data_IF_571169994466
#
_entry.id   IF_571169994466
#
_cell.length_a   1.000
_cell.length_b   1.000
_cell.length_c   1.000
_cell.angle_alpha   90.00
_cell.angle_beta   90.00
_cell.angle_gamma   90.00
#
_symmetry.space_group_name_H-M   'P 1'
#
loop_
_entity.id
_entity.type
_entity.pdbx_description
1 polymer ?
#
# COMPACT_ATOMS: atom_id res chain seq x y z
N UNK A 1 8.90 -49.87 69.05
CA UNK A 1 10.36 -48.61 68.75
C UNK A 1 10.06 -48.78 67.80
N UNK A 2 10.64 -47.34 67.55
CA UNK A 2 10.60 -46.24 66.25
C UNK A 2 11.45 -46.48 65.37
N UNK A 3 11.34 -47.00 64.12
CA UNK A 3 12.41 -47.11 63.03
C UNK A 3 13.03 -45.51 62.37
N UNK A 4 14.11 -45.10 62.93
CA UNK A 4 14.87 -43.97 62.55
C UNK A 4 15.61 -44.46 61.22
N UNK A 5 15.33 -43.87 59.86
CA UNK A 5 15.91 -43.64 58.97
C UNK A 5 16.98 -43.13 59.01
N UNK A 6 18.02 -43.29 58.95
CA UNK A 6 18.95 -42.27 58.57
C UNK A 6 19.40 -42.38 57.34
N UNK A 7 19.08 -41.12 56.65
CA UNK A 7 19.52 -40.47 55.43
C UNK A 7 20.82 -39.78 55.75
N UNK A 8 21.66 -40.43 55.31
CA UNK A 8 22.84 -39.98 54.81
C UNK A 8 23.00 -38.08 54.35
N UNK A 9 23.88 -37.27 54.86
CA UNK A 9 23.71 -35.49 54.38
C UNK A 9 23.78 -35.96 52.93
N UNK A 10 23.34 -35.05 51.98
CA UNK A 10 24.19 -35.11 50.37
C UNK A 10 25.80 -34.70 50.54
N UNK A 11 26.62 -35.97 50.15
CA UNK A 11 28.03 -35.23 50.16
C UNK A 11 28.31 -35.22 48.84
N UNK A 12 28.97 -34.01 48.42
CA UNK A 12 29.51 -33.09 47.57
C UNK A 12 29.69 -34.47 46.40
N UNK A 13 29.70 -34.53 45.49
CA UNK A 13 29.80 -35.70 44.42
C UNK A 13 30.30 -34.72 43.18
N UNK A 14 31.47 -35.12 42.83
CA UNK A 14 31.93 -34.87 41.68
C UNK A 14 31.65 -35.31 40.28
N UNK A 15 32.21 -34.81 39.29
CA UNK A 15 31.92 -35.36 37.91
C UNK A 15 30.81 -35.91 37.88
N UNK A 16 29.46 -35.43 38.16
CA UNK A 16 28.15 -35.66 37.79
C UNK A 16 27.52 -34.87 36.58
N UNK A 17 27.48 -34.04 36.54
CA UNK A 17 27.42 -32.96 35.54
C UNK A 17 26.93 -34.16 34.01
N UNK A 18 26.58 -33.05 33.50
CA UNK A 18 25.83 -33.55 32.23
C UNK A 18 26.64 -34.14 31.35
N UNK A 19 28.12 -33.28 31.00
CA UNK A 19 29.00 -33.26 30.13
C UNK A 19 30.08 -34.92 30.63
N UNK A 20 29.63 -35.29 32.45
CA UNK A 20 30.36 -36.40 32.34
C UNK A 20 29.81 -38.01 32.10
N UNK A 21 28.24 -37.73 32.40
CA UNK A 21 27.57 -38.85 32.35
C UNK A 21 27.13 -39.10 30.97
N UNK A 22 26.99 -37.99 30.19
CA UNK A 22 26.24 -38.47 29.39
C UNK A 22 27.08 -38.80 28.37
N UNK A 23 27.07 -39.38 26.93
CA UNK A 23 27.85 -39.09 25.56
C UNK A 23 27.71 -38.27 25.39
N UNK A 24 28.84 -37.45 25.11
CA UNK A 24 29.20 -36.45 24.44
C UNK A 24 28.91 -36.55 22.91
N UNK A 25 27.30 -35.78 22.26
CA UNK A 25 27.32 -36.30 21.00
C UNK A 25 26.95 -34.79 20.27
N UNK A 26 27.46 -34.45 18.72
CA UNK A 26 26.85 -32.89 18.24
C UNK A 26 25.27 -33.06 17.88
N UNK A 27 24.73 -31.96 18.46
CA UNK A 27 23.31 -31.57 18.19
C UNK A 27 23.27 -31.90 16.65
N UNK A 28 21.94 -32.86 16.72
CA UNK A 28 21.69 -33.45 15.38
C UNK A 28 20.67 -32.01 14.37
N UNK A 29 21.24 -31.81 13.81
CA UNK A 29 21.12 -30.78 12.91
C UNK A 29 19.75 -30.96 12.28
N UNK A 30 18.33 -30.96 12.89
CA UNK A 30 17.16 -30.99 12.26
C UNK A 30 16.55 -29.43 12.14
N UNK A 31 17.22 -29.05 10.90
CA UNK A 31 16.35 -28.02 10.22
C UNK A 31 14.92 -27.77 10.32
N UNK A 32 14.84 -27.06 11.38
CA UNK A 32 13.09 -27.03 11.95
C UNK A 32 12.80 -25.79 10.96
N UNK A 33 11.70 -26.44 10.11
CA UNK A 33 10.89 -25.68 8.41
C UNK A 33 10.64 -24.42 9.14
N UNK A 34 10.54 -23.68 10.29
CA UNK A 34 10.65 -22.93 11.28
C UNK A 34 12.11 -21.89 10.08
N UNK A 35 12.74 -22.56 9.88
CA UNK A 35 13.90 -21.57 9.13
C UNK A 35 13.60 -21.11 7.47
N UNK A 36 12.61 -22.06 7.49
CA UNK A 36 12.57 -21.83 5.42
C UNK A 36 11.79 -20.92 5.61
N UNK A 37 10.80 -20.64 6.74
CA UNK A 37 9.53 -19.35 6.69
C UNK A 37 10.50 -18.08 6.70
N UNK A 38 11.37 -17.75 6.78
CA UNK A 38 12.79 -17.04 7.38
C UNK A 38 12.84 -16.84 5.66
N UNK A 39 12.67 -17.24 4.76
CA UNK A 39 12.88 -16.68 3.05
C UNK A 39 11.54 -16.99 2.35
N UNK A 40 11.52 -15.45 1.67
CA UNK A 40 10.34 -15.26 0.79
C UNK A 40 11.29 -15.62 -0.63
N UNK A 41 10.40 -17.08 -0.59
CA UNK A 41 11.02 -17.66 -1.58
C UNK A 41 10.67 -17.20 -3.32
N UNK A 42 9.76 -16.13 -3.05
CA UNK A 42 9.36 -15.25 -4.42
C UNK A 42 9.39 -13.89 -4.03
N UNK A 43 10.43 -13.28 -5.02
CA UNK A 43 10.80 -11.80 -4.49
C UNK A 43 9.63 -11.28 -5.80
N UNK A 44 8.72 -10.80 -5.19
CA UNK A 44 7.74 -9.84 -5.95
C UNK A 44 7.97 -8.55 -6.26
N UNK A 45 7.82 -8.23 -7.63
CA UNK A 45 8.02 -6.64 -7.59
C UNK A 45 6.88 -5.55 -8.49
N UNK A 46 7.14 -4.66 -7.88
CA UNK A 46 5.89 -3.44 -8.50
C UNK A 46 6.30 -3.07 -9.76
N UNK A 47 5.87 -3.75 -10.68
CA UNK A 47 6.66 -3.46 -12.33
C UNK A 47 5.73 -2.05 -13.20
N UNK A 48 4.11 -1.83 -12.36
CA UNK A 48 3.31 -1.14 -13.18
C UNK A 48 3.03 0.10 -11.90
N UNK A 49 2.99 1.04 -12.41
CA UNK A 49 2.40 2.32 -11.34
C UNK A 49 0.72 3.16 -12.16
N UNK A 50 -0.05 3.35 -11.31
CA UNK A 50 -1.60 4.10 -12.09
C UNK A 50 -1.21 5.43 -10.96
N UNK A 51 -1.02 6.66 -11.61
CA UNK A 51 -1.65 7.63 -10.58
C UNK A 51 -2.79 8.50 -11.24
N UNK A 52 -4.04 7.96 -10.68
CA UNK A 52 -4.64 8.42 -10.85
C UNK A 52 -5.25 9.98 -9.92
N UNK A 53 -5.27 11.02 -11.03
CA UNK A 53 -5.73 12.22 -10.12
C UNK A 53 -6.70 13.24 -10.42
N UNK A 54 -7.33 13.08 -9.40
CA UNK A 54 -8.94 13.81 -9.24
C UNK A 54 -9.02 15.17 -8.55
N UNK A 55 -8.56 16.01 -9.64
CA UNK A 55 -7.93 17.56 -8.78
C UNK A 55 -8.71 18.84 -8.82
N UNK A 56 -9.59 18.80 -10.21
CA UNK A 56 -10.33 19.76 -10.86
C UNK A 56 -10.32 21.02 -9.96
N UNK A 57 -8.44 21.51 -10.89
CA UNK A 57 -8.03 22.92 -10.06
C UNK A 57 -8.73 23.62 -10.15
N UNK A 58 -9.02 25.10 -9.00
CA UNK A 58 -9.82 25.80 -9.03
C UNK A 58 -10.90 25.58 -8.67
N UNK A 59 -11.66 24.62 -8.82
CA UNK A 59 -13.27 24.03 -8.00
C UNK A 59 -13.34 22.94 -6.86
N UNK A 60 -13.49 23.69 -5.45
CA UNK A 60 -13.60 22.84 -4.41
C UNK A 60 -14.78 22.01 -4.64
N UNK A 61 -14.72 20.97 -3.82
CA UNK A 61 -16.15 20.09 -4.20
C UNK A 61 -17.18 20.46 -3.14
N UNK A 62 -18.06 20.10 -2.94
CA UNK A 62 -19.34 20.72 -2.13
C UNK A 62 -19.34 20.23 -1.23
N UNK A 63 -19.12 19.24 -0.30
CA UNK A 63 -18.48 18.23 0.67
C UNK A 63 -17.45 19.07 1.70
N UNK A 64 -16.96 19.69 1.02
CA UNK A 64 -15.51 20.64 1.67
C UNK A 64 -15.27 21.67 1.98
N UNK A 65 -15.23 21.55 2.96
CA UNK A 65 -15.20 23.47 3.64
C UNK A 65 -13.95 23.76 4.02
N UNK A 66 -13.19 24.58 2.73
CA UNK A 66 -11.82 25.18 3.00
C UNK A 66 -11.81 26.13 3.98
N UNK A 67 -11.11 26.09 5.12
CA UNK A 67 -10.51 27.29 6.29
C UNK A 67 -10.23 28.40 5.25
N UNK A 68 -9.73 29.62 6.07
CA UNK A 68 -8.90 30.72 5.16
C UNK A 68 -7.80 30.86 6.54
N UNK A 69 -6.55 30.66 6.28
CA UNK A 69 -6.00 30.25 5.09
C UNK A 69 -6.00 28.80 5.12
N UNK A 70 -5.88 27.80 3.95
CA UNK A 70 -5.63 26.57 3.91
C UNK A 70 -4.52 26.17 3.12
N UNK A 71 -4.37 24.91 3.61
CA UNK A 71 -3.12 24.29 2.76
C UNK A 71 -3.45 24.22 0.90
N UNK A 72 -2.56 24.56 0.15
CA UNK A 72 -3.17 24.47 -0.81
C UNK A 72 -2.08 24.01 -1.92
N UNK A 73 -0.71 23.79 -1.45
CA UNK A 73 0.21 22.33 -2.07
C UNK A 73 -0.18 21.55 -2.58
N UNK A 74 0.21 21.08 -3.55
CA UNK A 74 -0.20 19.71 -4.12
C UNK A 74 1.25 18.89 -4.75
N UNK A 75 1.68 17.92 -4.33
CA UNK A 75 2.76 17.01 -4.57
C UNK A 75 4.27 18.49 -4.99
N UNK A 76 4.81 19.38 -3.90
CA UNK A 76 4.73 20.71 -3.64
C UNK A 76 5.00 21.60 -4.93
N UNK A 77 4.08 21.87 -5.67
CA UNK A 77 3.82 22.46 -6.29
C UNK A 77 2.54 23.20 -6.14
N UNK A 78 2.60 24.99 -6.35
CA UNK A 78 1.03 25.74 -5.73
C UNK A 78 0.33 25.56 -6.86
N UNK A 79 -0.54 25.31 -6.93
CA UNK A 79 -1.29 25.56 -8.42
C UNK A 79 -2.07 26.94 -8.80
N UNK A 80 -2.26 27.34 -7.69
CA UNK A 80 -2.52 29.55 -7.57
C UNK A 80 -1.72 30.24 -8.73
N UNK A 81 -2.23 30.73 -9.36
CA UNK A 81 -1.90 31.56 -10.56
C UNK A 81 -0.97 30.85 -11.41
N UNK A 82 -1.51 29.53 -11.57
CA UNK A 82 -1.03 28.65 -13.22
C UNK A 82 -2.42 28.58 -14.37
N UNK A 83 -2.07 28.18 -15.15
CA UNK A 83 -3.99 27.78 -15.85
C UNK A 83 -3.65 26.49 -15.31
N UNK A 84 -5.26 25.95 -14.87
CA UNK A 84 -5.22 24.19 -14.11
C UNK A 84 -4.84 23.09 -14.88
N UNK A 85 -5.25 23.01 -16.17
CA UNK A 85 -4.37 22.24 -16.89
C UNK A 85 -2.79 22.06 -17.37
N UNK A 86 -2.25 23.30 -16.97
CA UNK A 86 -1.18 22.68 -16.88
C UNK A 86 -0.36 22.60 -15.17
N UNK A 87 -1.06 22.97 -14.67
CA UNK A 87 -0.62 22.72 -13.23
C UNK A 87 -1.04 21.30 -12.54
N UNK A 88 -2.07 20.61 -13.53
CA UNK A 88 -2.12 19.04 -13.26
C UNK A 88 -1.11 18.38 -13.53
N UNK A 89 -0.87 18.50 -14.88
CA UNK A 89 0.25 17.82 -15.72
C UNK A 89 1.51 18.24 -15.08
N UNK A 90 1.73 19.09 -14.31
CA UNK A 90 3.14 19.68 -13.29
C UNK A 90 2.76 19.12 -12.33
N UNK A 91 1.68 18.62 -11.12
CA UNK A 91 1.74 17.73 -10.15
C UNK A 91 2.15 16.26 -10.40
N UNK A 92 1.37 15.78 -11.56
CA UNK A 92 1.62 14.56 -11.88
C UNK A 92 2.73 13.81 -12.13
N UNK A 93 3.30 15.03 -12.79
CA UNK A 93 4.80 14.58 -13.19
C UNK A 93 5.94 14.99 -11.41
N UNK A 94 5.08 15.61 -10.70
CA UNK A 94 6.57 15.56 -9.51
C UNK A 94 5.57 14.58 -9.04
N UNK A 95 4.60 14.01 -8.82
CA UNK A 95 4.49 12.85 -8.19
C UNK A 95 5.09 11.57 -8.84
N UNK A 96 4.94 11.80 -9.97
CA UNK A 96 5.98 10.38 -10.89
C UNK A 96 7.22 10.69 -10.26
N UNK A 97 8.10 11.66 -10.58
CA UNK A 97 9.52 11.85 -10.07
C UNK A 97 9.50 11.18 -8.50
N UNK A 98 8.55 11.61 -7.77
CA UNK A 98 8.83 11.28 -6.50
C UNK A 98 8.54 9.68 -6.19
N UNK A 99 7.83 9.36 -6.93
CA UNK A 99 7.78 7.44 -6.64
C UNK A 99 9.02 7.00 -7.53
N UNK A 100 9.56 7.67 -8.70
CA UNK A 100 10.45 7.04 -8.88
C UNK A 100 11.99 6.80 -8.72
N UNK A 101 11.89 7.63 -7.60
CA UNK A 101 12.82 7.52 -6.76
C UNK A 101 12.99 6.52 -6.02
N UNK A 102 12.01 6.15 -5.54
CA UNK A 102 11.62 4.79 -4.60
C UNK A 102 11.56 3.06 -6.04
N UNK A 103 11.12 3.43 -7.11
CA UNK A 103 11.01 2.61 -7.92
C UNK A 103 11.30 2.83 -9.63
N UNK A 104 12.73 2.78 -9.87
CA UNK A 104 12.72 3.62 -11.01
C UNK A 104 12.56 3.41 -12.23
N UNK A 105 12.76 2.18 -12.36
CA UNK A 105 12.56 0.66 -13.46
C UNK A 105 10.82 0.24 -13.57
N UNK A 106 9.96 0.91 -12.74
CA UNK A 106 8.60 0.55 -13.36
C UNK A 106 8.06 1.54 -14.14
N UNK A 107 6.91 1.09 -14.92
CA UNK A 107 6.34 1.71 -15.81
C UNK A 107 4.95 2.92 -15.26
N UNK A 108 5.17 4.14 -15.62
CA UNK A 108 4.21 5.22 -14.71
C UNK A 108 2.88 5.55 -15.88
N UNK A 109 1.88 5.42 -15.54
CA UNK A 109 0.85 6.07 -15.98
C UNK A 109 0.13 6.80 -15.24
N UNK A 110 0.15 8.31 -15.68
CA UNK A 110 -1.27 8.67 -15.11
C UNK A 110 -2.12 9.66 -16.18
N UNK A 111 -3.11 9.31 -15.05
CA UNK A 111 -4.25 10.18 -15.55
C UNK A 111 -4.65 11.24 -14.60
N UNK A 112 -5.36 12.36 -15.32
CA UNK A 112 -5.17 13.59 -15.29
C UNK A 112 -6.73 13.82 -15.00
N UNK A 113 -7.71 14.26 -14.00
CA UNK A 113 -8.85 13.96 -14.22
C UNK A 113 -9.93 13.29 -14.89
N UNK A 114 -9.50 12.20 -14.47
CA UNK A 114 -10.34 11.39 -15.73
C UNK A 114 -11.82 10.82 -15.50
N UNK A 115 -12.14 10.02 -16.37
CA UNK A 115 -13.42 9.53 -16.54
C UNK A 115 -13.32 8.05 -15.88
N UNK A 116 -14.12 7.10 -15.13
CA UNK A 116 -14.34 5.95 -15.40
C UNK A 116 -13.75 5.37 -16.47
N UNK A 117 -14.01 5.18 -17.89
CA UNK A 117 -13.63 4.85 -18.65
C UNK A 117 -12.30 4.73 -18.59
N UNK A 118 -12.06 5.78 -18.89
CA UNK A 118 -10.20 5.95 -18.79
C UNK A 118 -9.32 5.09 -17.24
N UNK A 119 -9.85 4.72 -16.31
CA UNK A 119 -9.54 4.46 -15.42
C UNK A 119 -9.39 2.82 -15.56
N UNK A 120 -10.82 2.37 -16.24
CA UNK A 120 -10.90 0.80 -16.75
C UNK A 120 -9.97 0.89 -17.58
N UNK A 121 -9.52 1.56 -18.78
CA UNK A 121 -8.76 1.22 -19.57
C UNK A 121 -7.51 1.57 -19.33
N UNK A 122 -6.99 2.33 -18.57
CA UNK A 122 -5.42 2.42 -17.52
C UNK A 122 -5.40 1.15 -16.81
N UNK A 123 -6.50 0.55 -15.65
CA UNK A 123 -6.14 -0.16 -14.73
C UNK A 123 -5.96 -1.74 -15.67
N UNK A 124 -6.66 -2.27 -16.63
CA UNK A 124 -6.87 -3.25 -17.65
C UNK A 124 -5.78 -3.39 -18.58
N UNK A 125 -5.16 -2.15 -18.94
CA UNK A 125 -4.40 -1.74 -19.82
C UNK A 125 -3.28 -2.69 -18.94
N UNK A 126 -3.01 -2.12 -17.33
CA UNK A 126 -1.61 -2.14 -16.80
C UNK A 126 -2.05 -3.26 -16.23
N UNK A 127 -3.07 -4.21 -15.88
CA UNK A 127 -3.11 -5.70 -15.14
C UNK A 127 -2.56 -6.35 -16.53
N UNK A 128 -2.70 -6.34 -17.77
CA UNK A 128 -2.43 -6.97 -19.27
C UNK A 128 -0.95 -7.01 -18.72
N UNK A 129 -0.16 -6.31 -19.05
CA UNK A 129 1.32 -5.86 -19.04
C UNK A 129 1.79 -6.51 -17.72
N UNK A 130 1.65 -6.37 -16.74
CA UNK A 130 2.27 -7.04 -15.39
C UNK A 130 1.61 -8.34 -15.17
N UNK A 131 1.07 -8.76 -15.85
CA UNK A 131 0.56 -10.24 -15.26
C UNK A 131 0.47 -10.77 -14.30
N UNK A 132 1.83 -11.62 -12.90
CA UNK A 132 1.24 -11.85 -12.19
C UNK A 132 2.74 -11.10 -11.21
N UNK A 133 3.17 -9.79 -11.65
CA UNK A 133 3.49 -9.01 -11.21
C UNK A 133 2.49 -7.94 -10.45
N UNK A 134 3.51 -7.14 -9.28
CA UNK A 134 2.57 -6.23 -8.38
C UNK A 134 2.24 -4.96 -9.17
N UNK A 135 1.34 -4.16 -9.12
CA UNK A 135 0.67 -2.79 -9.96
C UNK A 135 0.42 -2.04 -8.75
N UNK A 136 1.00 -0.47 -8.34
CA UNK A 136 0.56 0.27 -7.53
C UNK A 136 -0.61 0.89 -8.43
N UNK A 137 -1.53 1.06 -7.65
CA UNK A 137 -2.51 2.23 -7.76
C UNK A 137 -2.56 3.54 -6.73
N UNK A 138 -2.11 4.85 -6.90
CA UNK A 138 -2.61 5.60 -6.32
C UNK A 138 -3.36 6.49 -6.73
N UNK A 139 -4.32 6.76 -6.02
CA UNK A 139 -5.90 7.58 -6.17
C UNK A 139 -5.75 9.02 -5.29
N UNK A 140 -5.71 9.96 -5.79
CA UNK A 140 -5.97 11.36 -5.17
C UNK A 140 -7.03 12.18 -5.73
N UNK A 141 -7.92 12.46 -4.24
CA UNK A 141 -9.19 12.43 -4.69
C UNK A 141 -9.58 14.45 -4.17
N UNK A 142 -8.65 15.32 -3.88
CA UNK A 142 -9.25 16.26 -3.25
C UNK A 142 -9.77 17.27 -3.94
N UNK A 143 -9.97 17.06 -5.20
CA UNK A 143 -11.12 17.98 -6.12
C UNK A 143 -12.07 17.22 -6.25
N UNK A 144 -13.32 16.35 -5.38
CA UNK A 144 -14.04 15.32 -5.86
C UNK A 144 -14.45 14.90 -4.13
N UNK A 145 -16.00 14.90 -4.11
CA UNK A 145 -16.25 14.64 -2.89
C UNK A 145 -15.85 13.46 -1.79
N UNK A 146 -15.61 13.11 -0.39
CA UNK A 146 -15.23 12.55 0.09
C UNK A 146 -15.91 11.00 -0.39
N UNK A 147 -15.08 9.55 -0.46
CA UNK A 147 -15.73 8.66 -0.64
C UNK A 147 -17.04 7.94 0.32
N UNK A 148 -17.89 7.29 0.01
CA UNK A 148 -19.42 6.84 0.24
C UNK A 148 -18.73 5.48 1.01
N UNK A 149 -20.04 5.15 1.98
CA UNK A 149 -20.08 4.40 2.95
C UNK A 149 -20.29 2.81 2.10
N UNK A 150 -20.82 3.07 0.97
CA UNK A 150 -21.01 1.47 -0.14
C UNK A 150 -19.64 1.35 -0.85
N UNK A 151 -18.81 2.12 -0.26
CA UNK A 151 -17.18 1.66 -1.04
C UNK A 151 -17.41 2.42 -2.43
N UNK A 152 -17.17 3.08 -2.21
CA UNK A 152 -17.44 4.48 -4.15
C UNK A 152 -16.69 5.17 -3.85
N UNK A 153 -15.62 5.55 -4.81
CA UNK A 153 -14.98 7.32 -4.71
C UNK A 153 -14.80 7.66 -6.17
N UNK A 154 -14.87 9.08 -6.18
CA UNK A 154 -15.61 9.84 -6.81
C UNK A 154 -14.42 10.01 -8.31
N UNK A 155 -14.92 10.23 -9.41
CA UNK A 155 -14.24 10.72 -10.66
C UNK A 155 -15.52 11.36 -11.76
N UNK A 156 -14.34 11.92 -12.68
CA UNK A 156 -15.48 12.92 -13.50
C UNK A 156 -15.88 12.42 -14.95
N UNK A 157 -17.20 13.25 -15.20
CA UNK A 157 -17.68 13.13 -16.67
C UNK A 157 -16.40 13.60 -17.54
N UNK A 158 -17.06 13.53 -18.80
CA UNK A 158 -15.77 13.93 -19.66
C UNK A 158 -16.06 15.57 -20.10
N UNK A 159 -17.20 16.56 -19.07
CA UNK A 159 -17.32 17.72 -19.71
C UNK A 159 -17.08 18.50 -18.00
N UNK A 160 -16.85 17.86 -17.05
CA UNK A 160 -16.28 18.22 -15.87
C UNK A 160 -17.78 19.02 -15.37
N UNK A 161 -18.93 18.10 -15.44
CA UNK A 161 -20.36 18.81 -15.02
C UNK A 161 -20.66 17.99 -13.55
N UNK A 162 -20.43 16.97 -13.89
CA UNK A 162 -20.95 16.01 -12.75
C UNK A 162 -19.26 15.36 -12.13
N UNK A 163 -19.79 14.97 -10.49
CA UNK A 163 -19.09 13.26 -10.15
C UNK A 163 -19.43 12.27 -10.35
N UNK A 164 -18.75 11.30 -10.83
CA UNK A 164 -19.48 9.82 -11.06
C UNK A 164 -18.41 8.80 -10.15
N UNK A 165 -19.38 8.27 -9.58
CA UNK A 165 -19.46 7.43 -8.56
C UNK A 165 -18.57 5.78 -9.44
N UNK A 166 -17.44 5.95 -8.92
CA UNK A 166 -16.50 4.80 -9.09
C UNK A 166 -16.37 3.37 -8.21
N UNK A 167 -17.04 2.45 -7.97
CA UNK A 167 -17.40 1.02 -7.51
C UNK A 167 -15.58 0.36 -7.00
N UNK A 168 -15.15 0.68 -5.46
CA UNK A 168 -13.76 -0.11 -5.45
C UNK A 168 -13.94 -1.54 -5.88
N UNK A 169 -15.30 -2.07 -5.71
CA UNK A 169 -15.48 -3.31 -6.18
C UNK A 169 -14.93 -3.49 -7.91
N UNK A 170 -15.68 -2.73 -8.61
CA UNK A 170 -14.60 -2.99 -9.96
C UNK A 170 -13.40 -2.77 -10.40
N UNK A 171 -13.21 -1.44 -9.81
CA UNK A 171 -11.64 -1.16 -9.30
C UNK A 171 -10.89 -2.69 -9.02
N UNK A 172 -10.80 -3.11 -8.44
CA UNK A 172 -10.39 -4.37 -7.93
C UNK A 172 -10.51 -5.63 -8.95
N UNK A 173 -11.57 -5.58 -9.64
CA UNK A 173 -11.72 -6.97 -10.61
C UNK A 173 -10.70 -6.00 -12.03
N UNK A 174 -10.96 -4.67 -12.30
CA UNK A 174 -9.78 -3.98 -13.07
C UNK A 174 -8.44 -4.29 -12.62
N UNK A 175 -7.85 -4.46 -11.60
CA UNK A 175 -6.59 -4.15 -11.64
C UNK A 175 -5.94 -5.55 -11.03
N UNK A 176 -7.12 -6.49 -10.67
CA UNK A 176 -6.26 -7.87 -10.19
C UNK A 176 -5.56 -8.15 -9.44
N UNK A 177 -4.88 -9.54 -8.84
CA UNK A 177 -4.32 -9.58 -8.03
C UNK A 177 -2.97 -9.72 -8.62
N UNK A 178 -1.18 -9.46 -8.48
CA UNK A 178 -1.15 -8.80 -6.79
C UNK A 178 -1.35 -7.05 -7.20
N UNK A 179 -1.64 -6.15 -6.11
CA UNK A 179 -2.25 -4.48 -6.21
C UNK A 179 -1.80 -4.38 -5.16
N UNK A 180 -1.06 -3.14 -4.82
CA UNK A 180 -1.25 -2.25 -4.00
C UNK A 180 -1.51 -0.68 -4.17
N UNK A 181 -2.85 -0.44 -3.13
CA UNK A 181 -3.77 1.18 -3.33
C UNK A 181 -3.21 2.07 -2.54
N UNK A 182 -3.26 3.28 -3.00
CA UNK A 182 -2.65 4.37 -2.48
C UNK A 182 -4.15 5.43 -2.26
N UNK A 183 -4.19 5.55 -0.96
CA UNK A 183 -5.49 6.52 -1.28
C UNK A 183 -5.25 7.92 -0.57
N UNK A 184 -4.99 8.74 -0.94
CA UNK A 184 -5.18 10.08 -0.92
C UNK A 184 -6.27 11.21 -0.85
N UNK A 185 -6.98 11.19 -0.17
CA UNK A 185 -8.38 11.34 0.35
C UNK A 185 -9.12 11.91 1.50
N UNK A 186 -9.57 12.81 1.98
CA UNK A 186 -10.82 12.64 2.58
C UNK A 186 -11.30 11.84 3.37
N UNK A 187 -11.24 11.39 4.61
CA UNK A 187 -12.20 10.16 4.72
C UNK A 187 -11.99 8.80 4.40
N UNK A 188 -10.59 8.74 4.08
CA UNK A 188 -9.72 7.39 3.29
C UNK A 188 -10.01 6.37 3.64
N UNK A 189 -10.35 5.96 5.19
CA UNK A 189 -10.97 5.08 5.89
C UNK A 189 -12.11 4.74 5.55
N UNK A 190 -13.09 5.27 5.16
CA UNK A 190 -14.07 4.31 4.58
C UNK A 190 -13.92 3.85 2.86
N UNK A 191 -13.01 3.56 2.44
CA UNK A 191 -12.69 2.98 1.47
C UNK A 191 -11.92 1.63 1.64
N UNK A 192 -11.34 1.28 2.67
CA UNK A 192 -10.72 0.50 3.10
C UNK A 192 -11.56 -0.21 4.49
N UNK A 193 -12.45 -1.34 4.34
CA UNK A 193 -13.45 -1.62 5.41
C UNK A 193 -12.84 -2.60 6.51
#
# INVERSE_FOLDING_TARGET
DANVEHTDPPLPTWFQELRHVEKIVGIKEEIVDRDLRKYSKERMRTVSVALVLCLNIGVDPPDVHKPNPCARKECWIDPLGMNPQKAVIKIASALQKSYERWQPRARYKAANDPTVDDVRRLCQSLRRNAKEERILFHYNGHGVPRPTENGEVWVFNKNFTQYIPLSIFDLQSWMGHPAVYVWDCHCAGLVVP
#
